data_IF_769855589834
#
_entry.id   IF_769855589834
#
_cell.length_a   1.000
_cell.length_b   1.000
_cell.length_c   1.000
_cell.angle_alpha   90.00
_cell.angle_beta   90.00
_cell.angle_gamma   90.00
#
_symmetry.space_group_name_H-M   'P 1'
#
loop_
_entity.id
_entity.type
_entity.pdbx_description
1 polymer ?
#
# COMPACT_ATOMS: atom_id res chain seq x y z
N UNK A 1 -14.43 -1.69 -25.25
CA UNK A 1 -14.10 -0.31 -24.68
C UNK A 1 -15.13 -0.08 -23.56
N UNK A 2 -16.06 0.04 -24.04
CA UNK A 2 -17.49 1.13 -23.38
C UNK A 2 -17.52 -0.05 -21.80
N UNK A 3 -18.31 -1.07 -23.04
CA UNK A 3 -18.55 -2.49 -22.15
C UNK A 3 -17.89 -2.66 -20.72
N UNK A 4 -16.44 -2.84 -21.14
CA UNK A 4 -15.88 -3.21 -19.92
C UNK A 4 -15.49 -2.15 -18.76
N UNK A 5 -15.91 -0.71 -19.90
CA UNK A 5 -15.09 0.25 -18.80
C UNK A 5 -16.40 0.52 -17.85
N UNK A 6 -17.81 0.43 -18.13
CA UNK A 6 -19.19 0.50 -17.29
C UNK A 6 -19.13 -0.74 -16.46
N UNK A 7 -18.33 -2.06 -16.61
CA UNK A 7 -18.02 -3.16 -15.91
C UNK A 7 -17.48 -2.55 -14.23
N UNK A 8 -15.81 -1.92 -15.01
CA UNK A 8 -15.33 -1.31 -13.92
C UNK A 8 -16.01 -0.31 -13.44
N UNK A 9 -16.39 0.73 -13.78
CA UNK A 9 -17.28 1.42 -12.99
C UNK A 9 -18.66 0.79 -11.87
N UNK A 10 -19.21 -0.06 -12.20
CA UNK A 10 -20.16 -0.80 -11.71
C UNK A 10 -19.46 -1.20 -10.40
N UNK A 11 -18.58 -2.20 -10.40
CA UNK A 11 -17.45 -2.61 -9.36
C UNK A 11 -16.86 -1.85 -8.34
N UNK A 12 -16.16 -0.73 -9.16
CA UNK A 12 -16.17 0.71 -8.05
C UNK A 12 -17.24 1.39 -7.10
N UNK A 13 -18.71 0.96 -7.12
CA UNK A 13 -19.65 1.07 -6.35
C UNK A 13 -19.64 0.10 -5.28
N UNK A 14 -18.84 -0.77 -5.55
CA UNK A 14 -18.84 -1.81 -4.28
C UNK A 14 -17.31 -1.65 -3.34
N UNK A 15 -17.11 -1.34 -2.31
CA UNK A 15 -16.12 -1.26 -1.92
C UNK A 15 -16.47 -0.91 -0.04
N UNK A 16 -15.24 -1.49 0.59
CA UNK A 16 -15.31 -1.82 2.21
C UNK A 16 -15.12 -0.53 2.98
N UNK A 17 -13.78 0.47 2.17
CA UNK A 17 -13.69 1.39 2.84
C UNK A 17 -13.94 2.36 2.16
N UNK A 18 -14.80 3.86 2.37
CA UNK A 18 -15.11 4.80 1.65
C UNK A 18 -13.78 5.82 0.91
N UNK A 19 -12.75 5.86 1.63
CA UNK A 19 -11.56 6.34 1.45
C UNK A 19 -10.71 5.94 0.59
N UNK A 20 -10.33 4.89 0.43
CA UNK A 20 -8.94 3.77 -0.08
C UNK A 20 -10.15 3.07 -1.07
N UNK A 21 -11.33 2.52 -1.22
CA UNK A 21 -12.51 2.06 -1.93
C UNK A 21 -11.64 0.34 -2.32
N UNK A 22 -11.38 -0.41 -1.07
CA UNK A 22 -11.12 -1.50 -0.60
C UNK A 22 -12.03 -2.31 -1.03
N UNK A 23 -12.17 -3.68 -1.40
CA UNK A 23 -12.97 -5.05 -1.92
C UNK A 23 -11.89 -6.13 -1.19
N UNK A 24 -11.88 -5.92 0.01
CA UNK A 24 -10.98 -7.17 0.59
C UNK A 24 -12.01 -8.34 0.25
N UNK A 25 -10.84 -9.80 0.14
CA UNK A 25 -11.72 -10.85 0.23
C UNK A 25 -12.37 -11.15 1.21
N UNK A 26 -13.67 -12.26 1.18
CA UNK A 26 -14.43 -12.25 2.32
C UNK A 26 -15.45 -10.98 2.98
N UNK A 27 -15.40 -10.13 2.33
CA UNK A 27 -15.96 -8.69 2.57
C UNK A 27 -17.77 -8.88 1.94
N UNK A 28 -18.14 -8.22 2.43
CA UNK A 28 -20.29 -8.02 1.72
C UNK A 28 -19.48 -6.85 0.30
N UNK A 29 -18.21 -6.40 0.05
CA UNK A 29 -18.47 -5.56 -1.21
C UNK A 29 -17.78 -6.88 -1.84
N UNK A 30 -16.87 -7.11 -1.64
CA UNK A 30 -16.57 -9.12 -2.27
C UNK A 30 -17.42 -9.57 -3.39
N UNK A 31 -18.15 -10.11 -1.89
CA UNK A 31 -19.19 -10.81 -2.94
C UNK A 31 -20.21 -10.30 -3.58
N UNK A 32 -20.86 -8.99 -3.22
CA UNK A 32 -21.07 -7.92 -3.89
C UNK A 32 -20.85 -8.13 -5.31
N UNK A 33 -19.38 -7.86 -5.42
CA UNK A 33 -18.51 -7.81 -6.62
C UNK A 33 -18.60 -9.49 -7.64
N UNK A 34 -18.95 -10.31 -6.61
CA UNK A 34 -19.15 -11.50 -7.09
C UNK A 34 -20.68 -12.26 -7.70
N UNK A 35 -20.82 -11.72 -6.85
CA UNK A 35 -22.68 -11.83 -7.45
C UNK A 35 -23.05 -10.85 -8.42
N UNK A 36 -22.67 -9.61 -8.74
CA UNK A 36 -22.92 -8.84 -9.83
C UNK A 36 -21.81 -9.72 -11.33
N UNK A 37 -20.38 -9.88 -10.68
CA UNK A 37 -20.37 -10.62 -11.99
C UNK A 37 -20.71 -12.00 -12.68
N UNK A 38 -21.39 -12.85 -11.59
CA UNK A 38 -22.02 -14.02 -11.91
C UNK A 38 -22.80 -13.72 -12.49
N UNK A 39 -24.02 -12.77 -12.42
CA UNK A 39 -25.19 -12.52 -13.51
C UNK A 39 -24.72 -11.71 -14.29
N UNK A 40 -23.83 -10.79 -14.57
CA UNK A 40 -23.33 -10.91 -16.01
C UNK A 40 -22.78 -11.25 -16.65
N UNK A 41 -22.27 -12.40 -16.14
CA UNK A 41 -21.05 -13.90 -17.08
C UNK A 41 -22.47 -14.78 -17.86
N UNK A 42 -23.41 -14.56 -16.81
CA UNK A 42 -24.98 -15.79 -17.44
C UNK A 42 -25.62 -14.66 -18.49
N UNK A 43 -25.60 -13.08 -18.11
CA UNK A 43 -26.62 -12.27 -18.94
C UNK A 43 -26.12 -12.32 -20.37
N UNK A 44 -24.37 -12.35 -20.61
CA UNK A 44 -23.81 -12.72 -21.76
C UNK A 44 -23.51 -13.29 -22.69
N UNK A 45 -24.47 -14.96 -21.96
CA UNK A 45 -24.53 -16.37 -22.55
C UNK A 45 -23.49 -17.30 -21.99
N UNK A 46 -22.50 -16.59 -21.42
CA UNK A 46 -22.05 -17.92 -20.64
C UNK A 46 -22.59 -18.99 -20.33
N UNK A 47 -21.89 -20.38 -20.03
CA UNK A 47 -22.75 -21.50 -19.94
C UNK A 47 -21.90 -22.09 -18.72
N UNK A 48 -22.19 -22.88 -17.59
CA UNK A 48 -21.82 -23.46 -16.87
C UNK A 48 -20.72 -22.30 -15.59
N UNK A 49 -21.55 -21.10 -15.34
CA UNK A 49 -20.89 -19.99 -14.19
C UNK A 49 -20.70 -20.63 -13.28
N UNK A 50 -20.25 -21.14 -12.41
CA UNK A 50 -20.44 -21.23 -11.27
C UNK A 50 -19.82 -20.47 -10.00
N UNK A 51 -19.73 -20.44 -8.95
CA UNK A 51 -18.89 -19.67 -7.60
C UNK A 51 -18.09 -20.84 -6.54
N UNK A 52 -17.11 -20.93 -7.28
CA UNK A 52 -16.05 -21.15 -6.14
C UNK A 52 -15.57 -20.81 -4.66
N UNK A 53 -16.26 -21.36 -3.82
CA UNK A 53 -16.21 -20.77 -2.09
C UNK A 53 -15.03 -21.34 -1.62
N UNK A 54 -14.06 -20.50 -1.00
CA UNK A 54 -13.24 -21.49 0.15
C UNK A 54 -12.98 -20.23 1.16
N UNK A 55 -12.22 -21.11 2.03
CA UNK A 55 -11.97 -20.24 3.29
C UNK A 55 -10.51 -19.35 3.29
N UNK A 56 -10.68 -18.07 4.00
CA UNK A 56 -9.77 -17.10 4.01
C UNK A 56 -9.63 -16.21 5.44
N UNK A 57 -8.47 -16.02 5.37
CA UNK A 57 -8.52 -15.04 6.47
C UNK A 57 -8.88 -13.31 6.19
N UNK A 58 -9.97 -13.10 6.97
CA UNK A 58 -10.36 -11.73 6.55
C UNK A 58 -9.49 -10.35 7.33
N UNK A 59 -9.63 -9.51 7.00
CA UNK A 59 -9.00 -8.57 7.56
C UNK A 59 -9.71 -6.95 7.37
N UNK A 60 -10.02 -6.55 8.21
CA UNK A 60 -10.19 -4.88 8.19
C UNK A 60 -9.56 -3.42 8.38
N UNK A 61 -9.37 -2.74 7.49
CA UNK A 61 -8.59 -1.49 7.40
C UNK A 61 -9.52 -0.07 7.68
N UNK A 62 -8.81 0.46 8.79
CA UNK A 62 -10.09 1.72 9.49
C UNK A 62 -9.14 2.93 8.81
N UNK A 63 -8.01 3.31 9.36
CA UNK A 63 -7.22 4.28 8.44
C UNK A 63 -5.56 3.90 8.85
N UNK A 64 -5.22 4.77 7.88
CA UNK A 64 -3.12 4.75 8.56
C UNK A 64 -3.33 6.35 8.17
N UNK A 65 -2.97 7.01 9.32
CA UNK A 65 -1.92 8.47 9.03
C UNK A 65 -0.86 9.03 9.43
N UNK A 66 -0.27 9.33 8.56
CA UNK A 66 1.66 10.01 8.79
C UNK A 66 1.59 11.36 9.05
N UNK A 67 2.03 11.38 10.08
CA UNK A 67 2.03 13.16 10.55
C UNK A 67 3.82 13.97 11.01
N UNK A 68 3.96 14.49 9.93
CA UNK A 68 5.45 14.83 10.29
C UNK A 68 5.67 16.80 10.38
N UNK A 69 6.85 17.27 10.74
CA UNK A 69 6.89 18.51 10.54
C UNK A 69 7.71 18.55 9.46
N UNK A 70 7.66 19.38 8.39
CA UNK A 70 9.06 19.51 7.47
C UNK A 70 10.23 20.56 8.16
N UNK A 71 11.14 20.92 7.02
CA UNK A 71 11.77 21.90 7.29
C UNK A 71 11.89 23.29 8.20
N UNK A 72 10.80 23.42 7.94
CA UNK A 72 10.21 24.79 7.91
C UNK A 72 8.98 24.89 9.39
N UNK A 73 9.08 24.04 9.64
CA UNK A 73 7.72 23.35 11.19
C UNK A 73 6.32 23.32 10.61
N UNK A 74 5.99 22.81 9.19
CA UNK A 74 5.04 23.23 9.11
C UNK A 74 4.44 21.80 8.88
N UNK A 75 3.31 21.09 9.73
CA UNK A 75 2.86 19.73 9.59
C UNK A 75 2.22 19.44 8.49
N UNK A 76 2.55 18.85 8.29
CA UNK A 76 1.96 17.58 7.24
C UNK A 76 1.04 16.51 7.76
N UNK A 77 0.30 16.11 6.94
CA UNK A 77 -0.72 15.36 7.33
C UNK A 77 -1.05 14.14 6.09
N UNK A 78 -0.76 13.21 5.96
CA UNK A 78 -0.49 12.47 5.02
C UNK A 78 -1.33 11.11 5.01
N UNK A 79 -2.29 10.64 3.82
CA UNK A 79 -2.85 9.30 4.04
C UNK A 79 -1.97 8.47 3.15
N UNK A 80 -1.67 6.93 4.44
CA UNK A 80 -1.24 5.82 4.04
C UNK A 80 -2.09 4.80 3.61
N UNK A 81 -1.92 4.35 2.54
CA UNK A 81 -3.12 2.89 2.55
C UNK A 81 -1.96 1.48 2.97
N UNK A 82 -2.70 0.71 3.36
CA UNK A 82 -2.43 -0.75 3.96
C UNK A 82 -3.17 -2.24 3.31
N UNK A 83 -2.31 -2.75 3.01
CA UNK A 83 -2.89 -4.63 2.48
C UNK A 83 -2.85 -5.80 3.42
N UNK A 84 -3.39 -6.19 4.41
CA UNK A 84 -3.11 -7.19 5.14
C UNK A 84 -2.27 -6.54 6.12
N UNK A 85 -2.16 -5.68 6.80
CA UNK A 85 -0.88 -5.36 7.41
C UNK A 85 -1.47 -5.29 9.31
N UNK A 86 -0.89 -5.80 9.68
CA UNK A 86 -0.94 -6.21 10.97
C UNK A 86 -0.27 -5.15 12.13
N UNK A 87 -0.44 -4.24 12.02
CA UNK A 87 -0.47 -3.18 12.64
C UNK A 87 -1.49 -2.30 13.29
N UNK A 88 -1.37 -2.04 14.41
CA UNK A 88 -2.36 -1.11 14.88
C UNK A 88 -1.78 0.17 16.61
N UNK A 89 -2.41 0.99 16.21
CA UNK A 89 -1.71 1.89 17.47
C UNK A 89 -2.81 2.74 17.78
N UNK A 90 -2.65 2.60 19.33
CA UNK A 90 -3.89 3.43 20.28
C UNK A 90 -3.77 5.17 20.44
N UNK A 91 -4.33 5.51 19.00
CA UNK A 91 -3.76 7.28 18.89
C UNK A 91 -2.36 7.37 17.89
N UNK A 92 -2.09 8.84 18.21
CA UNK A 92 -1.01 8.86 16.91
C UNK A 92 0.73 8.28 17.81
N UNK A 93 1.10 7.43 17.46
CA UNK A 93 2.56 7.32 18.27
C UNK A 93 3.84 7.83 17.29
N UNK A 94 4.81 7.80 18.05
CA UNK A 94 5.92 8.62 17.16
C UNK A 94 7.20 8.24 17.03
N UNK A 95 7.97 7.98 15.95
CA UNK A 95 8.95 7.04 15.47
C UNK A 95 9.43 7.52 14.69
N UNK A 96 11.26 7.34 14.61
CA UNK A 96 12.29 7.55 14.06
C UNK A 96 11.90 6.92 12.41
N UNK A 97 12.15 7.70 11.41
CA UNK A 97 11.89 7.64 9.74
C UNK A 97 13.37 7.33 9.41
N UNK A 98 14.07 6.38 8.64
CA UNK A 98 15.37 6.20 7.68
C UNK A 98 14.40 5.77 6.48
N UNK A 99 15.68 6.44 5.38
CA UNK A 99 15.23 6.22 4.02
C UNK A 99 16.33 5.06 3.55
N UNK A 100 15.86 3.99 3.23
CA UNK A 100 16.30 2.79 2.93
C UNK A 100 16.62 2.86 1.58
N UNK A 101 16.54 3.62 0.69
CA UNK A 101 16.75 3.06 -1.06
C UNK A 101 15.93 2.57 -1.62
N UNK A 102 15.79 1.12 -2.38
CA UNK A 102 15.14 0.29 -2.48
C UNK A 102 14.44 -0.78 -1.41
N UNK A 103 15.42 -0.29 -0.45
CA UNK A 103 15.33 -1.49 0.71
C UNK A 103 15.77 -2.83 0.54
N UNK A 104 17.01 -2.71 -0.19
CA UNK A 104 17.45 -4.01 -0.47
C UNK A 104 18.26 -4.61 0.61
N UNK A 105 18.99 -5.77 0.87
CA UNK A 105 19.76 -5.90 2.08
C UNK A 105 20.86 -5.24 1.98
N UNK A 106 21.85 -4.93 0.78
CA UNK A 106 22.74 -4.09 0.81
C UNK A 106 22.22 -1.99 1.16
N UNK A 107 21.34 -1.63 1.42
CA UNK A 107 20.76 -0.41 1.33
C UNK A 107 20.70 -0.06 3.27
N UNK A 108 20.87 -1.10 3.46
CA UNK A 108 21.10 -1.42 5.04
C UNK A 108 22.17 -1.36 5.67
N UNK A 109 23.71 -1.34 4.86
CA UNK A 109 25.02 -1.52 5.38
C UNK A 109 25.19 -0.21 5.61
N UNK A 110 25.58 -0.01 7.19
CA UNK A 110 25.80 0.79 7.87
C UNK A 110 24.18 1.87 8.79
N UNK A 111 23.50 1.27 8.31
CA UNK A 111 22.35 1.98 8.71
C UNK A 111 21.70 1.25 10.16
N UNK A 112 21.10 1.81 11.36
CA UNK A 112 20.56 1.38 12.57
C UNK A 112 18.98 1.76 12.11
N UNK A 113 17.82 0.81 11.77
CA UNK A 113 16.72 0.90 11.68
C UNK A 113 16.02 -0.23 12.39
N UNK A 114 16.42 -0.51 13.81
CA UNK A 114 15.95 -1.34 14.71
C UNK A 114 15.40 -0.80 15.65
N UNK A 115 13.69 -0.56 15.93
CA UNK A 115 12.85 0.06 16.46
C UNK A 115 12.10 1.32 15.84
N UNK A 116 12.24 1.71 14.52
CA UNK A 116 12.13 2.82 13.62
C UNK A 116 11.30 1.86 12.25
N UNK A 117 10.48 3.19 11.80
CA UNK A 117 9.93 2.75 10.49
C UNK A 117 11.25 3.11 9.45
N UNK A 118 11.30 2.32 8.03
CA UNK A 118 11.76 2.68 7.02
C UNK A 118 11.03 3.29 6.01
N UNK A 119 11.69 4.17 4.98
CA UNK A 119 11.32 4.38 3.75
C UNK A 119 12.07 3.82 2.94
N UNK A 120 10.89 3.26 1.68
CA UNK A 120 11.71 2.77 1.00
C UNK A 120 10.76 3.23 -0.81
N UNK A 121 11.72 2.90 -1.70
CA UNK A 121 11.12 3.20 -3.07
C UNK A 121 10.93 2.29 -3.69
N UNK A 122 9.74 1.71 -4.27
CA UNK A 122 9.33 0.34 -5.51
C UNK A 122 9.48 1.05 -6.70
N UNK A 123 10.13 0.00 -7.40
CA UNK A 123 10.10 0.42 -8.63
C UNK A 123 9.57 -1.40 -9.35
N UNK A 124 8.24 -1.52 -9.43
CA UNK A 124 7.82 -2.68 -9.86
C UNK A 124 7.20 -2.43 -11.81
N UNK A 125 8.25 -1.76 -12.42
CA UNK A 125 8.86 -1.47 -13.40
C UNK A 125 9.49 -2.95 -13.72
N UNK A 126 10.71 -2.68 -12.73
CA UNK A 126 12.41 -3.53 -13.09
C UNK A 126 12.22 -4.37 -11.67
N UNK A 127 11.43 -4.06 -10.77
CA UNK A 127 11.31 -5.15 -9.86
C UNK A 127 10.20 -5.90 -9.28
N UNK A 128 10.11 -7.00 -9.57
CA UNK A 128 8.55 -7.81 -9.43
C UNK A 128 8.45 -8.13 -8.21
N UNK A 129 8.96 -7.84 -7.08
CA UNK A 129 8.86 -8.56 -5.50
C UNK A 129 9.08 -7.46 -4.81
N UNK A 130 7.57 -6.80 -4.90
CA UNK A 130 7.34 -5.64 -3.33
C UNK A 130 7.52 -6.38 -2.07
N UNK A 131 7.12 -7.43 -1.80
CA UNK A 131 7.46 -8.12 -0.56
C UNK A 131 9.05 -8.89 0.01
N UNK A 132 9.90 -8.09 -0.81
CA UNK A 132 11.22 -8.45 -0.46
C UNK A 132 11.98 -7.42 0.43
N UNK A 133 11.73 -5.79 0.08
CA UNK A 133 11.94 -4.78 1.00
C UNK A 133 10.86 -5.20 2.04
N UNK A 134 9.65 -5.41 2.53
CA UNK A 134 8.89 -5.51 3.72
C UNK A 134 9.84 -6.09 4.70
N UNK A 135 10.35 -8.01 3.31
CA UNK A 135 10.56 -8.77 4.71
C UNK A 135 12.72 -8.29 5.18
N UNK A 136 13.03 -8.03 4.26
CA UNK A 136 13.92 -6.82 4.92
C UNK A 136 14.10 -6.32 5.71
N UNK A 137 12.87 -5.32 5.77
CA UNK A 137 12.66 -4.00 7.07
C UNK A 137 12.30 -4.83 8.59
N UNK A 138 11.78 -6.09 7.78
CA UNK A 138 11.09 -7.11 9.71
C UNK A 138 12.77 -7.87 10.13
N UNK A 139 13.75 -8.22 8.99
CA UNK A 139 14.96 -8.49 9.27
C UNK A 139 15.64 -7.93 9.87
N UNK A 140 15.82 -6.64 9.63
CA UNK A 140 16.87 -5.45 10.35
C UNK A 140 16.34 -5.04 11.29
N UNK A 141 14.61 -5.57 11.65
CA UNK A 141 14.49 -4.90 13.04
C UNK A 141 13.73 -3.67 13.06
N UNK A 142 13.34 -3.15 11.79
CA UNK A 142 12.37 -1.52 11.73
C UNK A 142 11.27 -2.21 12.07
N UNK A 143 10.11 -1.50 12.73
CA UNK A 143 8.72 -1.90 13.02
C UNK A 143 7.70 -2.00 11.97
N UNK A 144 8.36 -0.80 10.91
CA UNK A 144 7.35 -1.36 9.70
C UNK A 144 7.83 -0.55 8.36
N UNK A 145 7.25 -0.54 7.78
CA UNK A 145 8.11 -0.23 5.84
C UNK A 145 7.11 1.13 5.19
N UNK A 146 7.21 2.08 5.31
CA UNK A 146 6.39 2.92 3.75
C UNK A 146 6.76 3.05 2.84
N UNK A 147 6.40 2.34 1.60
CA UNK A 147 6.22 2.12 0.53
C UNK A 147 5.79 2.80 -1.05
N UNK A 148 6.94 3.87 -1.11
CA UNK A 148 6.31 4.42 -2.57
C UNK A 148 6.96 3.69 -3.57
N UNK A 149 5.72 4.03 -4.40
CA UNK A 149 6.19 3.42 -6.16
C UNK A 149 6.49 4.66 -6.79
N UNK A 150 7.79 4.48 -6.85
CA UNK A 150 7.98 5.71 -7.99
C UNK A 150 8.19 5.34 -9.57
N UNK A 151 7.80 3.86 -10.01
CA UNK A 151 7.83 3.77 -11.18
C UNK A 151 7.03 2.29 -11.33
N UNK A 152 6.20 2.18 -12.54
CA UNK A 152 5.76 0.87 -12.84
C UNK A 152 5.09 1.04 -14.04
N UNK A 153 4.62 -0.34 -14.67
CA UNK A 153 4.25 -0.62 -16.06
C UNK A 153 3.21 1.06 -16.83
N UNK A 154 2.78 1.61 -16.24
CA UNK A 154 2.08 2.69 -16.47
C UNK A 154 1.97 3.93 -15.52
N UNK A 155 1.87 5.29 -16.24
CA UNK A 155 2.30 6.66 -15.97
C UNK A 155 1.28 6.38 -14.39
N UNK A 156 2.15 6.66 -13.32
CA UNK A 156 1.29 6.70 -12.09
C UNK A 156 0.84 8.34 -11.44
N UNK A 157 -0.28 8.53 -11.25
CA UNK A 157 -0.82 9.85 -10.17
C UNK A 157 0.07 9.81 -9.32
N UNK A 158 1.30 11.01 -9.10
CA UNK A 158 1.58 11.29 -7.55
C UNK A 158 1.24 11.20 -6.59
N UNK A 159 0.19 11.44 -6.68
CA UNK A 159 -1.03 11.74 -5.30
C UNK A 159 -1.77 9.98 -4.84
N UNK A 160 -1.41 9.16 -5.90
CA UNK A 160 -2.35 7.55 -5.77
C UNK A 160 -1.15 6.79 -5.00
N UNK A 161 -2.10 5.81 -4.40
CA UNK A 161 -1.62 5.21 -3.10
C UNK A 161 -1.28 3.60 -3.56
N UNK A 162 -0.37 3.41 -4.63
CA UNK A 162 -0.39 2.27 -5.36
C UNK A 162 0.40 1.11 -4.82
N UNK A 163 1.10 1.27 -3.86
CA UNK A 163 1.81 0.15 -3.46
C UNK A 163 0.58 -1.15 -2.35
N UNK A 164 -0.30 -1.71 -3.60
CA UNK A 164 -1.29 -2.56 -3.17
C UNK A 164 -0.80 -3.46 -2.70
N UNK A 165 0.57 -4.12 -3.18
CA UNK A 165 0.65 -5.25 -2.76
C UNK A 165 1.89 -5.92 -2.27
N UNK A 166 2.35 -4.69 -1.38
CA UNK A 166 3.11 -4.64 -0.30
C UNK A 166 2.85 -5.79 0.92
N UNK A 167 1.66 -6.13 1.08
CA UNK A 167 1.67 -7.44 1.69
C UNK A 167 2.79 -8.15 1.99
N UNK A 168 3.33 -8.06 2.97
CA UNK A 168 4.68 -9.05 4.13
C UNK A 168 4.04 -9.66 4.61
N UNK A 169 4.79 -11.05 5.28
CA UNK A 169 4.29 -11.71 6.44
C UNK A 169 3.40 -10.94 7.19
N UNK A 170 2.48 -12.02 8.28
CA UNK A 170 1.39 -10.79 9.35
C UNK A 170 1.76 -10.25 10.00
N UNK A 171 3.61 -10.43 10.15
CA UNK A 171 4.17 -9.82 11.26
C UNK A 171 4.79 -8.85 11.08
N UNK A 172 5.56 -8.68 9.37
CA UNK A 172 5.86 -7.72 8.74
C UNK A 172 5.17 -6.50 8.16
N UNK A 173 4.94 -5.62 9.17
CA UNK A 173 3.91 -4.41 9.02
C UNK A 173 4.35 -3.54 7.22
N UNK A 174 3.46 -3.32 6.53
CA UNK A 174 3.66 -2.37 5.42
C UNK A 174 2.72 -1.33 5.30
N UNK A 175 2.97 -0.42 4.70
CA UNK A 175 2.41 0.62 4.16
C UNK A 175 2.51 1.52 2.78
N UNK A 176 1.37 2.24 1.99
CA UNK A 176 1.68 2.52 1.19
C UNK A 176 1.86 4.25 1.62
N UNK A 177 2.78 5.01 0.73
CA UNK A 177 2.44 6.25 0.87
C UNK A 177 2.90 7.30 -0.56
N UNK A 178 1.89 7.95 -1.28
CA UNK A 178 1.68 8.94 -2.52
C UNK A 178 3.50 9.33 -3.13
N UNK A 179 3.94 9.59 -4.31
CA UNK A 179 5.41 10.14 -4.59
C UNK A 179 5.03 11.02 -3.83
N UNK A 180 3.79 12.30 -3.45
CA UNK A 180 3.93 13.65 -3.80
C UNK A 180 3.79 14.14 -2.32
N UNK A 181 3.47 13.15 -1.50
CA UNK A 181 4.04 12.92 0.20
C UNK A 181 5.11 12.51 0.68
N UNK A 182 5.66 11.66 -0.11
CA UNK A 182 7.38 11.32 0.14
C UNK A 182 8.39 12.19 0.06
N UNK A 183 8.09 13.18 -1.23
CA UNK A 183 9.25 14.00 -1.50
C UNK A 183 9.41 14.87 -0.44
N UNK A 184 8.44 15.37 0.06
CA UNK A 184 8.52 16.16 1.46
C UNK A 184 9.38 15.66 2.49
N UNK A 185 9.63 14.05 2.55
CA UNK A 185 10.37 13.59 3.77
C UNK A 185 11.27 13.15 3.43
N UNK A 186 11.63 12.94 2.38
CA UNK A 186 12.75 12.65 1.24
C UNK A 186 13.58 14.30 0.98
N UNK A 187 13.21 15.10 1.71
CA UNK A 187 13.96 16.28 1.64
C UNK A 187 14.43 16.25 2.91
N UNK A 188 13.43 15.92 3.69
CA UNK A 188 14.24 15.84 5.55
C UNK A 188 15.11 14.73 5.49
N UNK A 189 15.41 14.05 4.94
CA UNK A 189 15.88 12.54 5.54
C UNK A 189 16.79 12.59 4.73
N UNK A 190 17.22 13.29 3.39
CA UNK A 190 18.46 13.38 2.48
C UNK A 190 18.12 14.46 2.06
N UNK A 191 19.18 15.50 2.99
CA UNK A 191 19.23 17.05 2.72
C UNK A 191 20.07 17.00 1.79
N UNK A 192 19.91 17.65 0.63
CA UNK A 192 21.43 17.87 -0.27
C UNK A 192 21.79 18.38 0.06
N UNK A 193 23.31 18.43 0.34
CA UNK A 193 24.48 18.93 0.36
C UNK A 193 24.82 20.06 0.10
N UNK A 194 24.49 21.71 0.73
CA UNK A 194 24.55 22.96 0.65
C UNK A 194 25.83 22.89 -0.24
N UNK A 195 26.13 23.11 -1.83
CA UNK A 195 27.08 23.00 -2.48
C UNK A 195 27.67 24.73 -2.41
#
# INVERSE_FOLDING_TARGET
ITYSYQLAKQMETHKTNPVLGFRTAGSDAEHKTGDFLYEEMKRIGLQNVTKDEFWLDSWTFERAVLRFQDQHGELHTCQMGAYQTNFETDGFETYDLVYVGRGTASDYEGLNVRGKLVLADINQRDEWWINYPVYQAYLKGAVGLIAVQTQGYAEIDPRALNAQDIAGPEYAPAFSLSRQDASYLKELLCPEDPA
#
